data_IF_847604315636
#
_entry.id   IF_847604315636
#
_cell.length_a   1.000
_cell.length_b   1.000
_cell.length_c   1.000
_cell.angle_alpha   90.00
_cell.angle_beta   90.00
_cell.angle_gamma   90.00
#
_symmetry.space_group_name_H-M   'P 1'
#
loop_
_entity.id
_entity.type
_entity.pdbx_description
1 polymer ?
#
# COMPACT_ATOMS: atom_id res chain seq x y z
N UNK A 1 8.58 -8.10 -21.75
CA UNK A 1 7.64 -8.30 -22.77
C UNK A 1 7.16 -9.42 -23.13
N UNK A 2 7.11 -10.39 -22.04
CA UNK A 2 5.42 -11.38 -22.17
C UNK A 2 4.31 -10.82 -21.24
N UNK A 3 5.06 -9.84 -19.68
CA UNK A 3 3.70 -9.14 -19.37
C UNK A 3 3.01 -8.29 -20.18
N UNK A 4 3.46 -7.26 -21.02
CA UNK A 4 2.64 -6.44 -22.01
C UNK A 4 2.26 -7.33 -22.95
N UNK A 5 2.33 -8.29 -23.45
CA UNK A 5 1.69 -9.26 -24.37
C UNK A 5 0.42 -9.50 -23.62
N UNK A 6 0.66 -10.10 -22.65
CA UNK A 6 -0.15 -10.86 -21.79
C UNK A 6 -1.47 -9.99 -21.36
N UNK A 7 -1.26 -8.48 -20.85
CA UNK A 7 -1.95 -7.37 -20.69
C UNK A 7 -2.68 -7.19 -22.61
N UNK A 8 -2.20 -7.45 -23.30
CA UNK A 8 -2.69 -6.86 -24.54
C UNK A 8 -3.67 -8.04 -24.85
N UNK A 9 -3.46 -9.05 -24.84
CA UNK A 9 -4.43 -10.24 -25.47
C UNK A 9 -5.58 -9.97 -24.47
N UNK A 10 -5.22 -9.65 -23.27
CA UNK A 10 -6.66 -9.73 -22.07
C UNK A 10 -7.66 -8.73 -22.59
N UNK A 11 -6.81 -8.21 -23.39
CA UNK A 11 -7.60 -6.60 -23.39
C UNK A 11 -8.86 -6.76 -24.96
N UNK A 12 -7.41 -7.54 -26.02
CA UNK A 12 -8.48 -7.63 -27.16
C UNK A 12 -10.10 -8.31 -27.04
N UNK A 13 -10.47 -9.06 -26.05
CA UNK A 13 -12.14 -9.26 -25.84
C UNK A 13 -13.07 -7.95 -25.17
N UNK A 14 -12.36 -7.01 -24.76
CA UNK A 14 -12.91 -5.34 -24.35
C UNK A 14 -13.90 -6.06 -23.05
N UNK A 15 -12.88 -6.69 -21.97
CA UNK A 15 -13.38 -7.02 -20.99
C UNK A 15 -14.39 -6.16 -19.60
N UNK A 16 -14.91 -6.18 -18.91
CA UNK A 16 -16.03 -5.82 -18.20
C UNK A 16 -15.11 -5.76 -16.66
N UNK A 17 -13.74 -6.99 -16.57
CA UNK A 17 -13.44 -7.05 -15.37
C UNK A 17 -11.94 -7.71 -15.76
N UNK A 18 -11.03 -7.51 -15.24
CA UNK A 18 -9.62 -7.96 -15.59
C UNK A 18 -8.96 -8.51 -14.43
N UNK A 19 -8.39 -9.80 -14.37
CA UNK A 19 -7.69 -10.22 -13.15
C UNK A 19 -6.37 -10.12 -13.28
N UNK A 20 -5.61 -10.04 -13.21
CA UNK A 20 -3.94 -9.65 -13.62
C UNK A 20 -3.43 -10.52 -11.75
N UNK A 21 -2.17 -11.29 -12.31
CA UNK A 21 -1.39 -11.89 -11.25
C UNK A 21 -0.13 -11.42 -11.44
N UNK A 22 0.23 -10.21 -10.44
CA UNK A 22 1.99 -9.41 -10.61
C UNK A 22 2.48 -9.12 -11.91
N UNK A 23 1.18 -8.26 -12.36
CA UNK A 23 1.15 -8.10 -13.81
C UNK A 23 2.55 -6.28 -13.68
N UNK A 24 3.29 -6.34 -13.06
CA UNK A 24 4.38 -5.57 -13.10
C UNK A 24 5.61 -6.22 -12.48
N UNK A 25 5.58 -7.18 -12.00
CA UNK A 25 6.86 -8.38 -12.00
C UNK A 25 7.60 -8.42 -13.02
N UNK A 26 8.96 -8.29 -12.98
CA UNK A 26 10.09 -8.36 -13.62
C UNK A 26 10.36 -7.28 -14.55
N UNK A 27 9.40 -6.11 -14.52
CA UNK A 27 9.33 -4.74 -15.59
C UNK A 27 10.96 -4.10 -15.08
N UNK A 28 11.02 -3.17 -15.88
CA UNK A 28 11.95 -2.33 -15.61
C UNK A 28 10.73 -0.60 -15.07
N UNK A 29 11.66 -0.27 -14.13
CA UNK A 29 11.15 1.75 -13.74
C UNK A 29 9.56 2.09 -14.61
N UNK A 30 10.70 2.08 -15.98
CA UNK A 30 9.86 2.78 -17.10
C UNK A 30 8.60 1.31 -17.42
N UNK A 31 8.64 0.44 -17.57
CA UNK A 31 7.80 -0.27 -17.65
C UNK A 31 6.69 -0.15 -16.95
N UNK A 32 6.98 -0.12 -15.41
CA UNK A 32 5.90 -0.41 -14.08
C UNK A 32 5.24 1.02 -14.51
N UNK A 33 5.88 2.10 -15.01
CA UNK A 33 4.69 3.11 -15.03
C UNK A 33 3.99 3.33 -16.20
N UNK A 34 4.76 2.73 -17.54
CA UNK A 34 3.69 2.56 -18.23
C UNK A 34 2.10 2.05 -17.97
N UNK A 35 2.48 0.36 -17.36
CA UNK A 35 1.85 -0.63 -17.09
C UNK A 35 0.51 0.24 -16.22
N UNK A 36 0.72 0.82 -15.40
CA UNK A 36 0.20 1.69 -14.28
C UNK A 36 -0.77 2.25 -15.02
N UNK A 37 -0.02 3.20 -16.15
CA UNK A 37 -1.05 4.30 -16.57
C UNK A 37 -2.34 3.91 -17.47
N UNK A 38 -1.07 2.42 -18.76
CA UNK A 38 -2.68 1.94 -18.96
C UNK A 38 -3.73 0.92 -18.17
N UNK A 39 -3.10 0.57 -16.76
CA UNK A 39 -4.53 -0.03 -16.15
C UNK A 39 -5.50 1.20 -15.69
N UNK A 40 -4.99 2.35 -14.83
CA UNK A 40 -5.76 3.69 -14.96
C UNK A 40 -6.41 4.09 -15.86
N UNK A 41 -5.77 3.90 -16.95
CA UNK A 41 -6.94 4.67 -17.83
C UNK A 41 -8.46 3.48 -18.48
N UNK A 42 -7.96 2.46 -18.18
CA UNK A 42 -8.65 1.20 -18.41
C UNK A 42 -9.86 1.39 -17.19
N UNK A 43 -10.03 1.69 -16.23
CA UNK A 43 -10.62 2.01 -15.12
C UNK A 43 -11.22 3.34 -15.00
N UNK A 44 -10.31 4.37 -15.21
CA UNK A 44 -10.86 5.77 -15.21
C UNK A 44 -11.83 5.99 -16.24
N UNK A 45 -11.03 5.84 -17.08
CA UNK A 45 -11.77 6.07 -19.08
C UNK A 45 -13.11 5.07 -19.51
N UNK A 46 -13.04 4.05 -18.98
CA UNK A 46 -13.60 2.68 -20.01
C UNK A 46 -14.26 1.87 -18.60
N UNK A 47 -14.44 2.15 -17.12
CA UNK A 47 -15.19 1.40 -16.47
C UNK A 47 -14.82 0.15 -16.13
N UNK A 48 -13.44 -0.50 -16.57
CA UNK A 48 -13.06 -1.79 -16.20
C UNK A 48 -12.91 -1.78 -15.25
N UNK A 49 -13.22 -2.73 -14.32
CA UNK A 49 -13.30 -3.29 -12.35
C UNK A 49 -11.92 -4.40 -13.05
N UNK A 50 -10.69 -4.00 -12.19
CA UNK A 50 -9.69 -4.11 -12.52
C UNK A 50 -9.01 -5.09 -11.22
N UNK A 51 -9.02 -6.38 -10.96
CA UNK A 51 -8.28 -7.17 -9.76
C UNK A 51 -6.78 -7.75 -10.03
N UNK A 52 -5.80 -6.74 -8.99
CA UNK A 52 -4.72 -7.17 -9.48
C UNK A 52 -3.93 -7.72 -8.20
N UNK A 53 -2.98 -9.01 -8.27
CA UNK A 53 -2.24 -9.46 -7.34
C UNK A 53 -0.85 -8.91 -7.64
N UNK A 54 0.00 -8.67 -6.05
CA UNK A 54 1.30 -8.26 -5.76
C UNK A 54 1.39 -8.39 -4.46
N UNK A 55 3.18 -8.85 -4.37
CA UNK A 55 3.90 -9.06 -3.08
C UNK A 55 4.77 -7.74 -2.69
N UNK A 56 4.42 -6.06 -3.52
CA UNK A 56 5.03 -5.64 -2.93
C UNK A 56 3.87 -4.19 -3.31
N UNK A 57 3.63 -3.94 -1.83
CA UNK A 57 2.36 -2.63 -1.74
C UNK A 57 2.68 -1.57 -1.96
N UNK A 58 3.95 -0.79 -2.26
CA UNK A 58 4.10 0.42 -2.87
C UNK A 58 3.61 0.24 -4.28
N UNK A 59 4.16 -0.51 -5.09
CA UNK A 59 2.99 -0.44 -6.48
C UNK A 59 1.86 -0.56 -6.46
N UNK A 60 1.20 -1.02 -5.51
CA UNK A 60 -0.44 -1.22 -5.63
C UNK A 60 -0.99 0.29 -4.96
N UNK A 61 -0.27 0.70 -3.88
CA UNK A 61 -0.72 1.72 -3.41
C UNK A 61 -0.82 2.93 -4.25
N UNK A 62 -0.18 3.22 -5.86
CA UNK A 62 -0.44 4.18 -6.10
C UNK A 62 -1.25 3.83 -7.09
N UNK A 63 -2.12 2.75 -7.67
CA UNK A 63 -2.68 2.14 -8.21
C UNK A 63 -4.35 1.73 -8.15
N UNK A 64 -4.64 1.23 -6.79
CA UNK A 64 -5.58 0.27 -6.48
C UNK A 64 -6.01 1.24 -5.24
N UNK A 65 -7.68 1.61 -5.47
CA UNK A 65 -8.65 1.72 -4.29
C UNK A 65 -8.80 1.15 -3.15
N UNK A 66 -8.72 -0.05 -3.22
CA UNK A 66 -9.13 -1.21 -2.28
C UNK A 66 -8.23 -1.92 -2.33
N UNK A 67 -7.96 -2.54 -0.62
CA UNK A 67 -7.07 -3.60 -0.61
C UNK A 67 -7.31 -4.68 0.19
N UNK A 68 -6.90 -6.25 -0.33
CA UNK A 68 -7.70 -7.64 0.39
C UNK A 68 -6.46 -7.82 0.66
N UNK A 69 -6.05 -8.30 1.99
CA UNK A 69 -4.90 -9.22 2.28
C UNK A 69 -5.07 -10.64 2.60
N UNK A 70 -4.37 -11.31 2.05
CA UNK A 70 -4.85 -12.91 1.74
C UNK A 70 -3.50 -13.43 2.52
N UNK A 71 -4.33 -14.36 3.32
CA UNK A 71 -2.68 -15.10 4.28
C UNK A 71 -3.05 -16.79 4.15
N UNK A 72 -2.32 -17.97 4.19
CA UNK A 72 -2.28 -18.89 3.34
C UNK A 72 -4.07 -19.39 3.17
N UNK A 73 -4.87 -18.84 2.22
CA UNK A 73 -5.66 -18.77 1.56
C UNK A 73 -6.75 -18.35 2.26
N UNK A 74 -6.43 -17.41 3.11
CA UNK A 74 -7.73 -16.92 4.20
C UNK A 74 -7.92 -15.59 3.59
N UNK A 75 -8.91 -15.06 3.55
CA UNK A 75 -9.07 -13.08 3.37
C UNK A 75 -8.80 -12.57 4.80
N UNK A 76 -7.96 -12.12 5.69
CA UNK A 76 -7.49 -11.55 6.75
C UNK A 76 -8.25 -10.32 6.71
N UNK A 77 -8.10 -9.31 5.68
CA UNK A 77 -8.53 -7.79 5.59
C UNK A 77 -8.83 -7.53 4.58
N UNK A 78 -9.91 -6.91 4.77
CA UNK A 78 -9.92 -5.56 3.40
C UNK A 78 -9.97 -4.06 3.82
N UNK A 79 -9.03 -3.19 2.87
CA UNK A 79 -8.78 -2.26 3.29
C UNK A 79 -9.07 -0.93 1.93
N UNK A 80 -9.26 0.13 2.99
CA UNK A 80 -9.55 1.27 1.51
C UNK A 80 -8.62 1.46 1.59
N UNK A 81 -7.69 2.76 0.74
CA UNK A 81 -6.67 3.09 0.40
C UNK A 81 -6.28 4.67 1.78
N UNK A 82 -7.23 4.95 2.02
CA UNK A 82 -7.11 5.72 3.16
C UNK A 82 -6.69 5.35 4.67
N UNK A 83 -7.13 3.64 4.91
CA UNK A 83 -7.28 3.03 5.48
C UNK A 83 -5.71 2.45 6.13
N UNK A 84 -4.89 2.15 4.65
CA UNK A 84 -3.89 1.33 4.92
C UNK A 84 -2.73 2.63 4.45
N UNK A 85 -2.88 3.29 3.98
CA UNK A 85 -2.24 4.97 4.19
C UNK A 85 -1.63 5.21 5.87
N UNK A 86 -3.44 5.66 6.74
CA UNK A 86 -3.13 5.67 7.87
C UNK A 86 -2.39 4.35 8.84
N UNK A 87 -2.47 3.49 8.78
CA UNK A 87 -1.96 2.43 9.12
C UNK A 87 -0.32 2.22 8.88
N UNK A 88 0.05 2.94 7.24
CA UNK A 88 1.51 2.70 7.18
C UNK A 88 2.25 4.10 7.10
N UNK A 89 1.29 4.91 7.83
CA UNK A 89 2.15 6.12 8.46
C UNK A 89 3.24 6.05 9.39
N UNK A 90 4.49 6.20 9.04
CA UNK A 90 5.78 6.50 9.41
C UNK A 90 5.96 7.00 11.05
N UNK A 91 5.94 6.27 12.06
CA UNK A 91 6.49 6.48 13.46
C UNK A 91 7.61 6.78 13.70
N UNK A 92 8.12 7.84 14.82
CA UNK A 92 9.01 8.42 15.53
C UNK A 92 9.00 7.37 16.71
N UNK A 93 9.36 6.76 17.01
CA UNK A 93 9.31 5.96 18.41
C UNK A 93 10.67 6.64 19.32
N UNK A 94 10.61 7.42 20.13
CA UNK A 94 11.17 7.93 20.97
C UNK A 94 11.05 7.25 22.53
N UNK A 95 12.31 6.48 22.69
CA UNK A 95 12.38 6.00 24.12
C UNK A 95 13.36 7.13 25.01
N UNK A 96 12.30 7.31 26.10
CA UNK A 96 12.61 9.00 26.80
C UNK A 96 12.88 7.74 28.75
N UNK A 97 13.69 8.36 29.29
CA UNK A 97 13.83 8.39 30.87
C UNK A 97 12.27 9.28 31.26
N UNK A 98 12.14 10.29 31.01
CA UNK A 98 11.28 11.55 31.81
C UNK A 98 9.84 12.10 30.65
N UNK A 99 8.36 11.02 30.71
CA UNK A 99 7.50 11.21 29.38
C UNK A 99 7.07 12.81 29.67
N UNK A 100 6.34 12.89 30.62
CA UNK A 100 6.46 14.33 30.78
C UNK A 100 7.14 15.53 30.53
N UNK A 101 8.38 15.18 31.01
CA UNK A 101 9.21 16.50 29.85
C UNK A 101 9.53 16.62 28.40
N UNK A 102 9.53 14.91 27.79
CA UNK A 102 9.43 15.08 26.35
C UNK A 102 8.16 15.55 25.95
N UNK A 103 7.12 14.94 26.60
CA UNK A 103 5.68 15.33 25.84
C UNK A 103 5.51 17.15 26.13
N UNK A 104 5.97 17.84 26.89
CA UNK A 104 6.53 19.18 26.87
C UNK A 104 7.42 19.81 25.63
N UNK A 105 7.94 19.26 25.40
CA UNK A 105 8.93 19.92 24.45
C UNK A 105 8.57 19.43 23.23
N UNK A 106 7.67 18.32 22.81
CA UNK A 106 6.69 18.18 21.75
C UNK A 106 5.87 19.05 21.05
N UNK A 107 5.09 19.41 22.35
CA UNK A 107 4.43 20.50 22.16
C UNK A 107 4.75 21.93 22.00
N UNK A 108 5.41 22.46 23.21
CA UNK A 108 5.63 23.76 23.11
C UNK A 108 6.80 24.09 22.13
N UNK A 109 7.86 23.18 21.60
CA UNK A 109 9.14 23.95 20.94
C UNK A 109 8.89 23.31 19.74
N UNK A 110 8.20 22.32 19.90
CA UNK A 110 8.36 21.34 18.12
C UNK A 110 6.92 21.51 17.46
N UNK A 111 5.68 22.02 18.17
CA UNK A 111 4.29 22.07 18.22
C UNK A 111 3.93 20.64 17.33
N UNK A 112 3.94 19.61 18.04
CA UNK A 112 3.96 18.10 17.93
C UNK A 112 2.91 17.79 18.33
N UNK A 113 1.71 17.49 18.30
CA UNK A 113 0.38 17.40 19.36
C UNK A 113 -0.20 16.04 18.82
N UNK A 114 0.57 15.69 17.90
CA UNK A 114 -0.27 14.29 17.60
C UNK A 114 1.42 12.54 18.35
N UNK A 115 0.70 12.64 19.61
CA UNK A 115 1.83 11.88 19.80
C UNK A 115 0.78 10.12 20.36
N UNK A 116 1.68 9.07 20.60
CA UNK A 116 1.12 7.97 21.97
C UNK A 116 1.84 7.51 22.92
N UNK A 117 1.49 7.78 24.05
CA UNK A 117 2.81 7.46 24.97
C UNK A 117 1.94 5.81 24.94
N UNK A 118 2.96 5.07 25.17
CA UNK A 118 3.16 3.61 25.78
C UNK A 118 4.29 2.97 26.30
N UNK A 119 3.80 2.01 27.17
CA UNK A 119 4.83 1.64 28.26
C UNK A 119 5.84 0.94 27.57
N UNK A 120 7.06 1.27 27.70
CA UNK A 120 8.08 -0.25 27.25
C UNK A 120 7.84 -1.34 27.45
N UNK A 121 7.58 -2.16 26.69
CA UNK A 121 7.50 -3.57 27.59
C UNK A 121 8.98 -4.11 27.16
N UNK A 122 9.79 -4.42 28.78
CA UNK A 122 11.17 -4.52 28.48
C UNK A 122 11.18 -6.60 28.07
N UNK A 123 11.02 -6.64 27.24
CA UNK A 123 11.19 -8.30 27.20
C UNK A 123 12.82 -8.48 27.37
N UNK A 124 13.10 -9.36 28.61
CA UNK A 124 14.12 -10.03 28.93
C UNK A 124 13.85 -11.57 28.34
N UNK A 125 14.47 -11.51 27.08
CA UNK A 125 14.51 -12.99 26.16
C UNK A 125 15.94 -13.23 27.21
N UNK A 126 15.83 -14.08 28.09
CA UNK A 126 16.71 -14.86 28.91
C UNK A 126 17.28 -16.29 28.42
#
# INVERSE_FOLDING_TARGET
MRQRLGIAMALLTKPEVLVLDEPVNGLDPEGIVEVRHILQRLSEDQGVTILISSHLLSELSELCTDFSIINKGQLVENLSLEELHDRCRSHIVLSTNNTEKTAAVLEDKLSIGSYKVQPVAFSFDG
#
